data_IF_350489844618
#
_entry.id   IF_350489844618
#
_cell.length_a   1.000
_cell.length_b   1.000
_cell.length_c   1.000
_cell.angle_alpha   90.00
_cell.angle_beta   90.00
_cell.angle_gamma   90.00
#
_symmetry.space_group_name_H-M   'P 1'
#
loop_
_entity.id
_entity.type
_entity.pdbx_description
1 polymer ?
#
# COMPACT_ATOMS: atom_id res chain seq x y z
N UNK A 1 -1.39 -10.66 -15.29
CA UNK A 1 -0.55 -10.10 -14.96
C UNK A 1 0.24 -10.57 -13.33
N UNK A 2 -0.64 -11.39 -12.65
CA UNK A 2 0.13 -11.90 -11.48
C UNK A 2 1.37 -13.10 -11.11
N UNK A 3 1.72 -13.27 -12.21
CA UNK A 3 2.83 -14.15 -12.42
C UNK A 3 3.79 -13.70 -12.21
N UNK A 4 4.24 -12.51 -13.21
CA UNK A 4 5.59 -12.06 -12.82
C UNK A 4 6.21 -11.31 -11.71
N UNK A 5 5.39 -11.21 -10.75
CA UNK A 5 5.68 -10.87 -9.16
C UNK A 5 6.14 -12.07 -8.63
N UNK A 6 5.81 -13.36 -8.68
CA UNK A 6 6.47 -14.89 -8.37
C UNK A 6 7.82 -15.03 -9.01
N UNK A 7 7.55 -15.10 -10.16
CA UNK A 7 9.41 -14.72 -10.75
C UNK A 7 10.48 -13.97 -10.84
N UNK A 8 9.72 -12.75 -10.18
CA UNK A 8 10.86 -11.72 -10.13
C UNK A 8 11.99 -11.71 -8.54
N UNK A 9 11.08 -12.91 -7.64
CA UNK A 9 12.18 -12.86 -6.33
C UNK A 9 11.80 -14.53 -5.66
N UNK A 10 13.24 -14.59 -5.54
CA UNK A 10 12.94 -16.34 -4.75
C UNK A 10 12.91 -16.07 -3.30
N UNK A 11 12.01 -14.88 -2.86
CA UNK A 11 11.37 -15.12 -1.48
C UNK A 11 10.53 -16.33 -0.65
N UNK A 12 11.35 -16.87 -0.09
CA UNK A 12 10.42 -17.98 0.45
C UNK A 12 10.13 -17.73 2.19
N UNK A 13 10.21 -16.34 1.98
CA UNK A 13 9.41 -15.84 3.64
C UNK A 13 8.15 -14.73 3.17
N UNK A 14 7.39 -14.67 4.37
CA UNK A 14 6.63 -13.72 4.54
C UNK A 14 7.09 -12.42 3.54
N UNK A 15 6.17 -12.04 3.31
CA UNK A 15 6.24 -10.76 2.28
C UNK A 15 6.04 -9.61 3.01
N UNK A 16 7.17 -8.73 3.05
CA UNK A 16 7.59 -7.94 4.51
C UNK A 16 6.51 -6.54 3.68
N UNK A 17 6.03 -6.25 4.91
CA UNK A 17 5.11 -5.23 5.62
C UNK A 17 5.61 -3.84 4.49
N UNK A 18 4.89 -2.97 3.90
CA UNK A 18 5.31 -1.67 2.98
C UNK A 18 5.02 -0.50 3.43
N UNK A 19 5.55 1.04 3.29
CA UNK A 19 5.30 2.15 3.67
C UNK A 19 5.05 3.27 1.91
N UNK A 20 4.33 3.54 1.82
CA UNK A 20 4.29 4.16 0.58
C UNK A 20 3.84 5.90 1.24
N UNK A 21 5.18 6.26 0.75
CA UNK A 21 4.80 7.39 0.37
C UNK A 21 4.73 9.06 -0.55
N UNK A 22 4.04 9.70 -0.28
CA UNK A 22 3.51 10.53 -1.77
C UNK A 22 3.42 12.02 -1.63
N UNK A 23 3.97 12.71 -2.16
CA UNK A 23 3.44 14.62 -1.73
C UNK A 23 1.96 14.92 -2.84
N UNK A 24 0.87 14.95 -1.89
CA UNK A 24 -0.07 15.24 -2.71
C UNK A 24 -0.21 16.56 -3.31
N UNK A 25 1.44 17.41 -3.32
CA UNK A 25 1.62 18.63 -4.49
C UNK A 25 2.56 18.36 -5.55
N UNK A 26 2.40 17.35 -6.08
CA UNK A 26 4.00 16.59 -6.63
C UNK A 26 3.43 16.67 -8.20
N UNK A 27 3.38 17.61 -8.85
CA UNK A 27 3.58 17.67 -10.49
C UNK A 27 4.31 16.51 -10.88
N UNK A 28 5.21 16.25 -10.48
CA UNK A 28 6.20 15.41 -11.66
C UNK A 28 5.94 13.93 -11.45
N UNK A 29 5.09 13.32 -10.30
CA UNK A 29 4.94 11.82 -10.32
C UNK A 29 3.11 12.24 -9.73
N UNK A 30 2.33 11.95 -10.33
CA UNK A 30 1.14 11.50 -10.41
C UNK A 30 0.65 10.17 -9.32
N UNK A 31 -0.41 11.09 -8.50
CA UNK A 31 -0.47 10.38 -7.41
C UNK A 31 -1.26 8.66 -7.51
N UNK A 32 -1.96 8.80 -9.00
CA UNK A 32 -2.32 7.52 -9.21
C UNK A 32 -0.84 6.48 -9.14
N UNK A 33 0.57 6.65 -9.19
CA UNK A 33 1.40 5.75 -8.78
C UNK A 33 1.48 5.13 -7.35
N UNK A 34 1.03 5.80 -6.36
CA UNK A 34 1.12 5.59 -4.78
C UNK A 34 -0.05 4.18 -4.94
N UNK A 35 -1.29 4.70 -5.59
CA UNK A 35 -2.67 3.85 -5.57
C UNK A 35 -1.91 2.57 -6.32
N UNK A 36 -0.87 2.58 -7.70
CA UNK A 36 -0.49 1.62 -8.44
C UNK A 36 0.31 0.64 -7.72
N UNK A 37 1.09 1.22 -6.40
CA UNK A 37 2.22 0.50 -6.01
C UNK A 37 1.10 -0.06 -5.15
N UNK A 38 0.33 0.59 -4.01
CA UNK A 38 -0.42 -0.32 -3.22
C UNK A 38 -1.37 -1.41 -3.69
N UNK A 39 -2.00 -1.35 -5.23
CA UNK A 39 -2.73 -1.93 -5.15
C UNK A 39 -2.22 -3.41 -5.58
N UNK A 40 -0.78 -3.27 -6.10
CA UNK A 40 0.25 -4.50 -6.81
C UNK A 40 0.48 -5.07 -5.71
N UNK A 41 0.87 -4.42 -4.58
CA UNK A 41 1.07 -4.90 -3.08
C UNK A 41 -0.08 -5.73 -2.40
N UNK A 42 -1.52 -4.93 -2.42
CA UNK A 42 -2.77 -5.39 -2.02
C UNK A 42 -2.41 -6.84 -2.73
N UNK A 43 -2.75 -6.94 -4.06
CA UNK A 43 -2.11 -8.02 -4.94
C UNK A 43 -1.44 -9.50 -4.24
N UNK A 44 0.02 -8.80 -3.49
CA UNK A 44 1.05 -9.58 -2.95
C UNK A 44 0.36 -10.02 -1.93
N UNK A 45 -0.24 -9.28 -1.11
CA UNK A 45 -0.59 -9.73 0.34
C UNK A 45 -1.65 -10.71 0.31
N UNK A 46 -2.75 -10.40 -0.66
CA UNK A 46 -3.88 -11.32 -1.24
C UNK A 46 -5.43 -10.87 -0.65
N UNK A 47 -5.14 -9.25 -0.40
CA UNK A 47 -5.80 -8.02 0.01
C UNK A 47 -6.98 -7.83 -1.14
N UNK A 48 -6.89 -8.80 -2.09
CA UNK A 48 -8.08 -7.88 -3.37
C UNK A 48 -9.16 -8.70 -3.51
N UNK A 49 -8.76 -10.29 -1.77
CA UNK A 49 -10.22 -10.55 -2.21
C UNK A 49 -10.80 -11.04 -0.58
N UNK A 50 -12.06 -11.34 -0.88
CA UNK A 50 -12.43 -11.78 0.76
C UNK A 50 -12.73 -10.44 1.61
N UNK A 51 -13.04 -10.56 2.68
CA UNK A 51 -13.08 -9.53 3.98
C UNK A 51 -11.51 -9.07 4.34
N UNK A 52 -10.51 -9.55 3.95
CA UNK A 52 -9.52 -8.54 4.19
C UNK A 52 -9.25 -7.36 2.92
N UNK A 53 -10.02 -7.36 2.37
CA UNK A 53 -9.87 -6.38 1.30
C UNK A 53 -10.87 -5.13 1.94
N UNK A 54 -11.88 -5.18 2.95
CA UNK A 54 -12.32 -4.11 3.47
C UNK A 54 -11.72 -4.08 4.29
N UNK A 55 -10.50 -4.24 5.08
CA UNK A 55 -9.73 -3.54 6.04
C UNK A 55 -8.71 -2.18 6.12
N UNK A 56 -9.18 -1.70 5.54
CA UNK A 56 -8.61 0.16 5.43
C UNK A 56 -8.94 0.81 6.73
N UNK A 57 -7.80 1.22 7.80
CA UNK A 57 -8.12 2.44 8.21
C UNK A 57 -7.46 3.36 7.64
N UNK A 58 -8.34 4.80 7.82
CA UNK A 58 -7.96 5.98 7.50
C UNK A 58 -7.53 6.66 8.66
N UNK A 59 -6.58 7.45 8.69
CA UNK A 59 -6.59 8.36 9.60
C UNK A 59 -5.90 9.40 9.75
N UNK A 60 -5.13 10.93 10.77
CA UNK A 60 -4.89 11.54 10.22
C UNK A 60 -3.26 11.41 11.47
N UNK A 61 -2.22 11.66 10.76
CA UNK A 61 -0.85 11.64 11.67
C UNK A 61 -0.01 13.10 11.13
N UNK A 62 -0.11 13.70 12.10
CA UNK A 62 0.87 14.68 11.63
C UNK A 62 0.06 15.48 10.67
N UNK A 63 -1.04 15.74 10.91
CA UNK A 63 -1.68 16.72 9.46
C UNK A 63 -1.12 16.21 8.35
N UNK A 64 -1.11 14.99 8.36
CA UNK A 64 -0.83 13.81 6.81
C UNK A 64 -2.21 13.03 6.69
N UNK A 65 -2.52 12.67 5.60
CA UNK A 65 -3.72 11.65 5.85
C UNK A 65 -2.97 9.92 5.58
N UNK A 66 -2.63 9.18 6.44
CA UNK A 66 -2.56 7.96 6.19
C UNK A 66 -3.81 6.94 5.97
N UNK A 67 -3.06 6.28 5.44
CA UNK A 67 -4.30 4.60 4.91
C UNK A 67 -3.24 3.34 5.38
N UNK A 68 -3.76 2.81 6.18
CA UNK A 68 -3.40 1.39 5.93
C UNK A 68 -4.39 0.16 5.72
N UNK A 69 -4.00 -0.81 5.30
CA UNK A 69 -4.13 -2.49 5.25
C UNK A 69 -4.05 -3.45 5.93
N UNK A 70 -4.76 -3.84 6.72
CA UNK A 70 -4.38 -4.75 7.95
C UNK A 70 -4.90 -6.16 7.00
N UNK A 71 -4.02 -7.44 7.52
CA UNK A 71 -4.87 -8.60 6.99
C UNK A 71 -5.82 -9.19 8.04
N UNK A 72 -6.65 -10.80 7.99
CA UNK A 72 -7.44 -10.96 9.52
C UNK A 72 -6.91 -10.93 10.60
N UNK A 73 -5.60 -11.10 11.00
CA UNK A 73 -5.01 -11.01 12.21
C UNK A 73 -4.56 -9.96 12.75
N UNK A 74 -5.18 -8.60 11.87
CA UNK A 74 -4.58 -7.21 12.54
C UNK A 74 -3.41 -6.90 12.29
N UNK A 75 -2.15 -7.30 11.39
CA UNK A 75 -1.05 -6.87 11.13
C UNK A 75 -1.60 -5.76 10.30
N UNK A 76 -0.69 -4.40 9.94
CA UNK A 76 -0.15 -3.88 9.15
C UNK A 76 0.37 -4.26 8.33
N UNK A 77 -0.21 -4.56 6.78
CA UNK A 77 1.02 -4.87 5.71
C UNK A 77 1.24 -3.70 4.58
N UNK A 78 0.31 -2.69 4.44
CA UNK A 78 0.44 -1.65 3.57
C UNK A 78 0.51 -0.12 4.18
N UNK A 79 0.67 0.64 4.61
CA UNK A 79 0.80 2.05 4.29
C UNK A 79 0.81 2.93 3.68
N UNK A 80 -0.16 3.81 3.31
CA UNK A 80 0.49 5.00 2.19
C UNK A 80 0.27 6.17 3.43
N UNK A 81 1.16 7.21 3.08
CA UNK A 81 1.10 8.86 3.84
C UNK A 81 0.97 9.54 2.48
N UNK A 82 -0.20 10.41 2.73
CA UNK A 82 -0.02 11.58 1.61
C UNK A 82 0.31 12.79 2.76
N UNK A 83 1.18 13.45 1.97
CA UNK A 83 1.94 14.76 2.69
C UNK A 83 1.53 15.78 1.76
N UNK A 84 0.47 16.60 2.69
CA UNK A 84 -0.27 17.31 2.47
C UNK A 84 0.92 18.75 2.04
N UNK A 85 1.12 19.23 0.50
CA UNK A 85 1.77 20.62 0.72
C UNK A 85 3.65 19.92 0.42
N UNK A 86 3.45 18.68 0.06
CA UNK A 86 4.98 18.15 -0.35
C UNK A 86 4.61 17.94 -1.97
N UNK A 87 5.70 18.24 -2.70
CA UNK A 87 5.84 18.19 -4.42
C UNK A 87 6.82 18.92 -5.23
#
# INVERSE_FOLDING_TARGET
MQKALRDASPHQGPWPSISVWHGSADQTVASSNADAIVAQWRAVHGLDHGLDARSTRSEMVDGHSRRVWRNAQGQELIEEYRIAGMG
#
